data_IF_640102822304
#
_entry.id   IF_640102822304
#
_cell.length_a   1.000
_cell.length_b   1.000
_cell.length_c   1.000
_cell.angle_alpha   90.00
_cell.angle_beta   90.00
_cell.angle_gamma   90.00
#
_symmetry.space_group_name_H-M   'P 1'
#
loop_
_entity.id
_entity.type
_entity.pdbx_description
1 polymer ?
#
# COMPACT_ATOMS: atom_id res chain seq x y z
N UNK A 1 -6.49 21.57 -7.53
CA UNK A 1 -5.72 20.83 -8.26
C UNK A 1 -4.67 19.73 -7.85
N UNK A 2 -5.01 19.19 -6.51
CA UNK A 2 -3.94 18.76 -5.67
C UNK A 2 -4.41 17.18 -5.35
N UNK A 3 -5.85 17.29 -5.27
CA UNK A 3 -5.74 15.37 -4.89
C UNK A 3 -5.22 14.37 -5.57
N UNK A 4 -4.64 14.85 -7.26
CA UNK A 4 -3.71 13.33 -7.87
C UNK A 4 -2.50 13.44 -6.95
N UNK A 5 -1.85 14.34 -6.30
CA UNK A 5 -0.48 13.97 -5.65
C UNK A 5 -0.72 13.43 -4.53
N UNK A 6 -1.68 13.33 -3.61
CA UNK A 6 -2.40 12.25 -2.72
C UNK A 6 -2.39 10.73 -3.03
N UNK A 7 -3.08 11.07 -3.97
CA UNK A 7 -3.66 9.65 -4.95
C UNK A 7 -2.28 9.01 -5.33
N UNK A 8 -1.29 9.65 -5.91
CA UNK A 8 -0.58 9.33 -6.45
C UNK A 8 1.03 8.82 -5.34
N UNK A 9 0.75 8.89 -4.31
CA UNK A 9 1.53 8.90 -3.20
C UNK A 9 1.34 7.70 -2.25
N UNK A 10 0.13 7.70 -2.59
CA UNK A 10 -0.51 6.89 -1.71
C UNK A 10 -0.16 5.34 -2.38
N UNK A 11 -0.70 5.82 -3.84
CA UNK A 11 -0.70 4.59 -4.85
C UNK A 11 0.57 3.92 -4.84
N UNK A 12 1.50 4.43 -4.88
CA UNK A 12 3.33 4.20 -5.34
C UNK A 12 3.38 3.69 -3.85
N UNK A 13 3.40 3.88 -2.58
CA UNK A 13 3.40 3.36 -1.22
C UNK A 13 2.89 1.86 -1.27
N UNK A 14 1.57 1.94 -1.56
CA UNK A 14 0.78 0.59 -1.84
C UNK A 14 1.35 -0.34 -2.74
N UNK A 15 1.63 -0.31 -3.84
CA UNK A 15 2.78 -0.70 -5.13
C UNK A 15 3.70 -1.77 -4.54
N UNK A 16 4.68 -0.96 -3.42
CA UNK A 16 5.54 -1.32 -2.88
C UNK A 16 5.45 -2.71 -2.32
N UNK A 17 4.21 -3.08 -2.06
CA UNK A 17 3.37 -4.10 -0.95
C UNK A 17 2.99 -5.56 -1.71
N UNK A 18 2.75 -4.94 -2.93
CA UNK A 18 2.44 -6.14 -3.70
C UNK A 18 3.21 -7.22 -4.86
N UNK A 19 4.37 -7.19 -4.99
CA UNK A 19 5.35 -7.99 -4.99
C UNK A 19 5.82 -8.77 -3.31
N UNK A 20 6.68 -7.80 -2.93
CA UNK A 20 7.58 -8.54 -2.00
C UNK A 20 6.57 -9.19 -0.87
N UNK A 21 6.01 -8.48 -0.47
CA UNK A 21 4.54 -9.74 0.88
C UNK A 21 4.27 -10.87 0.34
N UNK A 22 4.27 -11.40 -1.02
CA UNK A 22 4.05 -12.89 -1.63
C UNK A 22 5.06 -13.41 -1.98
N UNK A 23 6.33 -13.14 -2.39
CA UNK A 23 7.21 -13.96 -3.34
C UNK A 23 8.28 -14.01 -2.42
N UNK A 24 9.14 -15.15 -2.14
CA UNK A 24 10.03 -14.67 -1.34
C UNK A 24 11.52 -14.25 -2.30
N UNK A 25 11.39 -14.49 -3.42
CA UNK A 25 12.36 -13.66 -4.56
C UNK A 25 12.51 -12.76 -4.51
N UNK A 26 11.22 -11.95 -4.21
CA UNK A 26 11.71 -10.54 -3.65
C UNK A 26 12.80 -9.78 -2.78
N UNK A 27 13.32 -10.67 -2.25
CA UNK A 27 14.57 -10.89 -1.17
C UNK A 27 15.56 -11.24 -1.32
N UNK A 28 16.34 -11.15 -0.95
CA UNK A 28 18.15 -12.08 -1.28
C UNK A 28 17.94 -13.30 0.22
N UNK A 29 17.33 -13.43 0.87
CA UNK A 29 16.82 -14.54 1.86
C UNK A 29 16.05 -14.46 2.53
N UNK A 30 15.23 -15.17 3.41
CA UNK A 30 14.10 -15.27 4.37
C UNK A 30 12.43 -15.45 3.57
N UNK A 31 11.76 -15.10 4.75
CA UNK A 31 10.39 -15.16 4.27
C UNK A 31 9.65 -13.84 4.30
N UNK A 32 9.08 -13.64 3.27
CA UNK A 32 8.29 -12.14 3.01
C UNK A 32 7.90 -11.48 4.81
N UNK A 33 7.03 -12.44 5.61
CA UNK A 33 6.45 -12.09 6.73
C UNK A 33 7.56 -11.45 7.67
N UNK A 34 9.10 -11.62 7.50
CA UNK A 34 9.91 -11.53 8.31
C UNK A 34 10.59 -9.88 7.84
N UNK A 35 10.02 -9.20 6.90
CA UNK A 35 10.48 -8.48 6.27
C UNK A 35 9.62 -7.12 6.64
N UNK A 36 8.15 -7.35 6.95
CA UNK A 36 7.04 -6.01 7.39
C UNK A 36 7.04 -6.42 8.66
N UNK A 37 6.76 -5.09 9.61
CA UNK A 37 6.15 -4.67 10.49
C UNK A 37 4.84 -4.79 10.96
N UNK A 38 4.21 -4.48 11.59
CA UNK A 38 2.53 -4.24 12.30
C UNK A 38 2.77 -2.88 11.71
N UNK A 39 3.27 -1.97 12.17
CA UNK A 39 3.32 -0.32 11.47
C UNK A 39 2.76 -0.38 10.07
N UNK A 40 4.09 -0.72 9.60
CA UNK A 40 3.58 -0.87 7.93
C UNK A 40 2.24 -1.48 7.31
N UNK A 41 1.89 -2.27 8.30
CA UNK A 41 0.51 -2.79 8.34
C UNK A 41 -0.84 -1.81 8.26
N UNK A 42 -0.51 -1.28 9.40
CA UNK A 42 -1.22 -0.58 9.68
C UNK A 42 -1.17 0.72 8.81
N UNK A 43 -0.90 1.70 8.47
CA UNK A 43 -0.05 2.54 7.48
C UNK A 43 -0.90 1.74 6.21
N UNK A 44 -0.25 0.85 5.49
CA UNK A 44 -1.09 0.42 3.89
C UNK A 44 -2.01 0.06 4.15
N UNK A 45 -3.11 0.13 5.62
CA UNK A 45 -4.67 -0.35 5.60
C UNK A 45 -5.44 1.34 5.79
N UNK A 46 -4.64 2.04 6.41
CA UNK A 46 -5.27 3.01 6.63
C UNK A 46 -5.67 4.31 4.95
N UNK A 47 -4.24 3.83 4.30
CA UNK A 47 -3.92 4.04 3.13
C UNK A 47 -4.68 3.61 1.93
N UNK A 48 -5.06 2.34 2.16
CA UNK A 48 -6.28 1.87 1.45
C UNK A 48 -7.98 2.12 1.36
N UNK A 49 -8.35 1.91 2.67
CA UNK A 49 -9.44 2.49 3.19
C UNK A 49 -9.50 4.13 2.73
N UNK A 50 -8.43 4.87 2.66
CA UNK A 50 -8.15 6.74 1.99
C UNK A 50 -8.64 6.49 0.66
N UNK A 51 -7.77 6.02 -0.15
CA UNK A 51 -8.35 5.59 -1.78
C UNK A 51 -9.61 5.00 -2.06
N UNK A 52 -10.14 4.06 -1.09
CA UNK A 52 -11.58 3.41 -1.17
C UNK A 52 -12.71 4.68 -0.81
N UNK A 53 -12.22 5.62 0.35
CA UNK A 53 -13.49 6.58 0.57
C UNK A 53 -13.42 7.56 -0.84
N UNK A 54 -12.44 8.12 -0.99
CA UNK A 54 -12.42 9.23 -2.21
C UNK A 54 -13.32 8.40 -3.39
N UNK A 55 -12.49 7.59 -3.65
CA UNK A 55 -13.47 6.49 -5.10
C UNK A 55 -15.02 6.39 -4.58
N UNK A 56 -15.25 6.28 -3.66
CA UNK A 56 -16.93 6.02 -3.14
C UNK A 56 -17.26 7.46 -3.48
N UNK A 57 -16.96 8.56 -2.93
CA UNK A 57 -17.60 10.16 -3.13
C UNK A 57 -17.46 10.30 -4.44
N UNK A 58 -16.86 9.77 -5.19
CA UNK A 58 -16.52 10.50 -6.74
C UNK A 58 -17.48 9.33 -7.76
N UNK A 59 -18.30 7.74 -6.95
CA UNK A 59 -18.86 7.10 -7.70
C UNK A 59 -20.39 7.87 -7.43
N UNK A 60 -21.22 7.85 -8.65
CA UNK A 60 -22.85 8.34 -8.38
C UNK A 60 -23.45 6.84 -7.75
#
# INVERSE_FOLDING_TARGET
MNENGEIESIGQKLDLYYIPTRYPDAFMEGAPFEYFEESQAKEAIEFAETLIRIVREKIP
#
